data_IF_376028875795
#
_entry.id   IF_376028875795
#
_cell.length_a   1.000
_cell.length_b   1.000
_cell.length_c   1.000
_cell.angle_alpha   90.00
_cell.angle_beta   90.00
_cell.angle_gamma   90.00
#
_symmetry.space_group_name_H-M   'P 1'
#
loop_
_entity.id
_entity.type
_entity.pdbx_description
1 polymer ?
#
# COMPACT_ATOMS: atom_id res chain seq x y z
N UNK A 1 -41.00 20.28 -18.95
CA UNK A 1 -40.24 20.60 -17.83
C UNK A 1 -39.33 19.16 -17.80
N UNK A 2 -38.31 19.82 -17.21
CA UNK A 2 -36.88 18.73 -17.46
C UNK A 2 -36.69 17.51 -16.40
N UNK A 3 -36.11 16.30 -16.69
CA UNK A 3 -35.42 15.68 -16.16
C UNK A 3 -36.06 15.27 -14.66
N UNK A 4 -36.21 13.56 -14.78
CA UNK A 4 -35.81 12.71 -13.80
C UNK A 4 -35.07 11.46 -14.10
N UNK A 5 -33.84 11.98 -14.43
CA UNK A 5 -32.50 11.07 -14.06
C UNK A 5 -32.77 10.23 -12.85
N UNK A 6 -33.13 9.05 -12.55
CA UNK A 6 -32.52 8.24 -11.47
C UNK A 6 -31.49 7.65 -11.40
N UNK A 7 -30.59 8.65 -11.26
CA UNK A 7 -29.20 8.11 -11.00
C UNK A 7 -28.60 7.01 -9.72
N UNK A 8 -28.09 5.87 -10.36
CA UNK A 8 -26.83 5.32 -9.17
C UNK A 8 -27.29 4.15 -9.00
N UNK A 9 -27.49 3.21 -9.69
CA UNK A 9 -26.97 2.26 -9.30
C UNK A 9 -24.81 2.19 -9.01
N UNK A 10 -24.87 2.90 -7.77
CA UNK A 10 -23.56 2.85 -7.93
C UNK A 10 -23.49 0.94 -6.92
N UNK A 11 -23.18 0.04 -7.58
CA UNK A 11 -22.06 -1.03 -7.19
C UNK A 11 -20.55 -0.58 -7.42
N UNK A 12 -19.81 -0.75 -6.73
CA UNK A 12 -18.57 -0.71 -7.28
C UNK A 12 -17.71 0.27 -6.70
N UNK A 13 -18.10 0.65 -5.29
CA UNK A 13 -16.98 1.17 -4.58
C UNK A 13 -15.97 -0.15 -4.68
N UNK A 14 -15.50 -0.44 -6.21
CA UNK A 14 -14.35 -1.24 -5.92
C UNK A 14 -13.24 -1.19 -5.28
N UNK A 15 -13.52 -2.67 -4.19
CA UNK A 15 -12.45 -2.68 -3.26
C UNK A 15 -11.19 -2.82 -4.05
N UNK A 16 -10.68 -1.91 -5.18
CA UNK A 16 -9.24 -1.87 -5.23
C UNK A 16 -7.82 -3.06 -4.97
N UNK A 17 -8.19 -4.26 -5.63
CA UNK A 17 -7.70 -5.31 -4.93
C UNK A 17 -6.45 -5.70 -4.77
N UNK A 18 -5.68 -4.50 -4.41
CA UNK A 18 -4.16 -4.43 -4.13
C UNK A 18 -3.96 -4.21 -2.50
N UNK A 19 -4.08 -4.91 -2.04
CA UNK A 19 -3.76 -5.03 -0.42
C UNK A 19 -2.06 -5.19 -0.15
N UNK A 20 -1.48 -4.85 -1.58
CA UNK A 20 -0.16 -4.87 -1.07
C UNK A 20 0.53 -3.76 -2.60
N UNK A 21 1.71 -3.63 -1.35
CA UNK A 21 2.53 -2.24 -2.67
C UNK A 21 4.35 -2.90 -2.98
N UNK A 22 5.02 -2.40 -3.89
CA UNK A 22 6.23 -2.74 -4.19
C UNK A 22 6.58 -1.89 -3.61
N UNK A 23 7.79 -2.01 -3.24
CA UNK A 23 9.35 -1.13 -2.46
C UNK A 23 9.81 -0.39 -3.55
N UNK A 24 9.96 -1.27 -4.77
CA UNK A 24 11.03 -0.69 -6.15
C UNK A 24 10.23 0.46 -6.82
N UNK A 25 8.63 -0.30 -6.42
CA UNK A 25 7.97 0.89 -7.39
C UNK A 25 7.54 2.46 -6.45
N UNK A 26 7.34 1.96 -5.13
CA UNK A 26 7.19 3.28 -4.87
C UNK A 26 8.51 4.09 -4.48
N UNK A 27 9.87 3.03 -4.59
CA UNK A 27 11.26 4.02 -4.91
C UNK A 27 11.41 4.44 -6.32
N UNK A 28 10.54 4.39 -7.26
CA UNK A 28 11.57 4.35 -8.80
C UNK A 28 11.85 6.33 -9.11
N UNK A 29 11.36 7.15 -7.77
CA UNK A 29 11.79 8.25 -8.78
C UNK A 29 12.36 9.09 -7.43
N UNK A 30 12.84 7.93 -6.07
CA UNK A 30 13.53 8.74 -4.90
C UNK A 30 15.03 8.75 -5.39
N UNK A 31 15.83 10.14 -4.72
CA UNK A 31 17.41 9.68 -4.74
C UNK A 31 17.41 8.28 -3.42
N UNK A 32 19.13 8.14 -3.57
CA UNK A 32 19.67 6.67 -2.51
C UNK A 32 18.93 7.32 -1.31
N UNK A 33 19.35 7.95 -0.57
CA UNK A 33 19.00 9.09 0.65
C UNK A 33 17.54 8.73 1.38
N UNK A 34 16.29 9.26 0.22
CA UNK A 34 14.99 9.18 0.56
C UNK A 34 14.63 7.30 0.29
N UNK A 35 15.60 6.78 -0.07
CA UNK A 35 14.93 4.93 -0.39
C UNK A 35 15.85 4.66 0.70
N UNK A 36 16.68 5.24 1.31
CA UNK A 36 17.10 4.38 2.89
C UNK A 36 16.29 5.12 3.95
N UNK A 37 15.83 6.39 3.85
CA UNK A 37 15.20 6.20 5.26
C UNK A 37 13.85 6.07 4.87
N UNK A 38 13.05 5.52 3.33
CA UNK A 38 11.65 5.21 3.57
C UNK A 38 11.39 3.57 3.78
N UNK A 39 13.20 2.44 3.25
CA UNK A 39 13.29 1.53 3.83
C UNK A 39 13.15 1.11 5.21
N UNK A 40 13.92 2.55 6.54
CA UNK A 40 13.75 2.35 7.81
C UNK A 40 12.89 2.43 8.13
N UNK A 41 11.81 3.32 7.98
CA UNK A 41 10.14 3.49 8.27
C UNK A 41 9.64 2.45 7.62
N UNK A 42 9.77 1.65 7.00
CA UNK A 42 9.17 0.07 6.88
C UNK A 42 9.45 -0.55 7.58
N UNK A 43 10.72 -0.48 8.22
CA UNK A 43 11.69 -1.64 9.24
C UNK A 43 10.51 -1.07 10.28
N UNK A 44 10.56 -0.10 10.67
CA UNK A 44 9.83 0.48 12.21
C UNK A 44 8.00 -0.08 12.45
N UNK A 45 7.88 0.46 11.10
CA UNK A 45 6.84 0.00 10.80
C UNK A 45 6.05 -1.38 10.74
N UNK A 46 7.06 -2.59 10.78
CA UNK A 46 7.22 -3.89 10.19
C UNK A 46 7.32 -4.10 11.80
N UNK A 47 8.03 -3.56 13.05
CA UNK A 47 8.36 -3.87 14.13
C UNK A 47 6.98 -3.38 14.67
N UNK A 48 6.36 -2.50 14.58
CA UNK A 48 5.15 -2.42 15.03
C UNK A 48 4.08 -2.74 14.75
N UNK A 49 4.19 -4.01 13.98
CA UNK A 49 3.02 -4.64 13.36
C UNK A 49 2.10 -3.98 12.44
N UNK A 50 2.30 -2.80 12.00
CA UNK A 50 1.41 -2.01 11.60
C UNK A 50 1.75 -2.42 9.54
N UNK A 51 2.84 -3.07 9.34
CA UNK A 51 2.97 -3.70 8.06
C UNK A 51 3.34 -4.94 7.85
N UNK A 52 3.29 -5.89 6.99
CA UNK A 52 3.86 -7.11 6.52
C UNK A 52 4.77 -7.21 6.09
N UNK A 53 6.16 -7.07 5.55
CA UNK A 53 7.10 -7.19 4.45
C UNK A 53 7.22 -8.22 3.94
N UNK A 54 7.46 -9.07 2.79
CA UNK A 54 8.00 -10.34 2.05
C UNK A 54 9.02 -10.12 0.90
N UNK A 55 10.20 -10.22 1.22
CA UNK A 55 11.12 -10.64 0.18
C UNK A 55 11.41 -12.31 -0.16
N UNK A 56 10.87 -12.20 -1.52
CA UNK A 56 10.95 -14.07 -2.49
C UNK A 56 12.17 -14.33 -2.48
N UNK A 57 13.33 -13.59 -2.58
CA UNK A 57 14.40 -14.19 -2.58
C UNK A 57 15.44 -12.74 -2.56
N UNK A 58 17.10 -12.98 -1.97
CA UNK A 58 17.75 -12.01 -2.24
C UNK A 58 18.10 -10.94 -2.74
N UNK A 59 18.05 -9.41 -2.34
CA UNK A 59 18.33 -8.73 -3.64
C UNK A 59 16.45 -8.58 -4.49
N UNK A 60 15.55 -9.07 -4.17
CA UNK A 60 14.37 -9.31 -5.11
C UNK A 60 13.80 -7.78 -3.96
N UNK A 61 12.57 -7.36 -5.07
CA UNK A 61 11.70 -6.71 -4.30
C UNK A 61 11.11 -7.35 -3.42
N UNK A 62 10.53 -5.91 -2.47
CA UNK A 62 10.08 -6.12 -1.20
C UNK A 62 8.24 -5.84 -1.40
N UNK A 63 7.33 -6.37 -0.87
CA UNK A 63 6.05 -6.28 -0.86
C UNK A 63 5.87 -6.22 -0.03
N UNK A 64 5.27 -4.98 0.66
CA UNK A 64 4.31 -4.47 1.89
C UNK A 64 3.00 -4.71 1.77
N UNK A 65 2.42 -5.57 2.95
CA UNK A 65 0.65 -5.85 3.32
C UNK A 65 0.16 -5.03 4.30
N UNK A 66 -0.62 -4.46 4.48
CA UNK A 66 -1.17 -4.36 6.02
C UNK A 66 -1.00 -5.48 6.77
N UNK A 67 -0.63 -4.91 8.18
CA UNK A 67 -0.36 -5.71 9.16
C UNK A 67 -1.96 -5.79 10.31
N UNK A 68 -1.67 -6.46 11.06
CA UNK A 68 -2.35 -6.79 12.52
C UNK A 68 -3.17 -5.76 13.01
N UNK A 69 -1.41 -4.47 13.28
CA UNK A 69 -2.07 -3.34 14.05
C UNK A 69 -2.89 -1.86 12.92
N UNK A 70 -2.76 -2.22 11.64
CA UNK A 70 -3.31 -1.36 10.74
C UNK A 70 -4.20 -0.79 10.79
N UNK A 71 -5.62 -2.05 10.96
CA UNK A 71 -6.84 -0.99 11.46
C UNK A 71 -7.52 -0.98 12.66
N UNK A 72 -6.47 -1.41 13.92
CA UNK A 72 -6.91 -1.09 15.06
C UNK A 72 -7.89 -0.07 15.82
N UNK A 73 -8.64 0.61 15.04
CA UNK A 73 -10.03 1.07 15.71
C UNK A 73 -10.67 0.83 14.94
#
# INVERSE_FOLDING_TARGET
MLHQQERGRHPHLNKSGVNSFSLQELCQKNNRKEVAVKFYIFLALQKQMVVELVQRAPFADITATAGRMFSAH
#
